data_IF_162412668718
#
_entry.id   IF_162412668718
#
_cell.length_a   1.000
_cell.length_b   1.000
_cell.length_c   1.000
_cell.angle_alpha   90.00
_cell.angle_beta   90.00
_cell.angle_gamma   90.00
#
_symmetry.space_group_name_H-M   'P 1'
#
loop_
_entity.id
_entity.type
_entity.pdbx_description
1 polymer ?
#
# COMPACT_ATOMS: atom_id res chain seq x y z
N UNK A 1 -12.88 20.05 9.32
CA UNK A 1 -12.90 19.95 7.55
C UNK A 1 -13.92 18.69 7.67
N UNK A 2 -15.14 19.21 6.54
CA UNK A 2 -16.12 18.65 6.81
C UNK A 2 -15.96 17.14 6.32
N UNK A 3 -16.58 16.19 7.05
CA UNK A 3 -16.50 14.83 6.68
C UNK A 3 -17.38 14.55 5.59
N UNK A 4 -17.01 15.51 4.46
CA UNK A 4 -17.71 14.93 2.96
C UNK A 4 -16.81 13.70 2.13
N UNK A 5 -17.25 13.60 0.90
CA UNK A 5 -16.43 13.24 -0.49
C UNK A 5 -15.48 14.16 -0.64
N UNK A 6 -15.29 15.47 -0.70
CA UNK A 6 -14.25 16.13 -0.50
C UNK A 6 -13.18 16.17 0.15
N UNK A 7 -13.60 16.08 1.42
CA UNK A 7 -12.33 15.41 2.97
C UNK A 7 -12.06 13.88 2.02
N UNK A 8 -12.40 12.95 1.87
CA UNK A 8 -12.32 12.05 1.01
C UNK A 8 -11.19 11.77 0.22
N UNK A 9 -11.66 12.35 -0.79
CA UNK A 9 -10.93 13.08 -1.85
C UNK A 9 -9.46 13.47 -1.45
N UNK A 10 -9.41 14.79 -0.50
CA UNK A 10 -8.61 15.20 0.23
C UNK A 10 -7.46 14.42 0.62
N UNK A 11 -7.92 13.42 1.81
CA UNK A 11 -7.13 12.72 2.65
C UNK A 11 -6.53 11.65 1.83
N UNK A 12 -7.28 10.98 0.80
CA UNK A 12 -6.87 9.89 -0.13
C UNK A 12 -5.75 10.71 -1.00
N UNK A 13 -5.64 11.61 -1.56
CA UNK A 13 -4.45 12.77 -2.21
C UNK A 13 -3.29 12.93 -0.99
N UNK A 14 -3.42 13.38 -0.24
CA UNK A 14 -2.48 13.62 1.30
C UNK A 14 -1.98 12.40 1.34
N UNK A 15 -2.02 10.79 1.82
CA UNK A 15 -1.64 9.95 1.88
C UNK A 15 -1.18 9.57 0.75
N UNK A 16 -1.65 9.39 -0.80
CA UNK A 16 -0.95 9.21 -1.94
C UNK A 16 -0.06 10.09 -2.11
N UNK A 17 -0.22 11.33 -1.88
CA UNK A 17 1.07 12.11 -2.12
C UNK A 17 2.57 11.57 -1.63
N UNK A 18 2.45 10.57 -0.91
CA UNK A 18 3.88 10.32 -0.33
C UNK A 18 4.47 9.27 -1.73
N UNK A 19 3.98 9.01 -2.30
CA UNK A 19 4.15 7.95 -3.63
C UNK A 19 5.07 9.21 -4.75
N UNK A 20 4.63 10.12 -4.68
CA UNK A 20 5.35 11.43 -5.61
C UNK A 20 6.10 11.63 -4.70
N UNK A 21 5.96 12.13 -3.33
CA UNK A 21 7.18 12.34 -2.82
C UNK A 21 8.61 11.39 -2.64
N UNK A 22 8.27 10.33 -2.43
CA UNK A 22 9.41 8.96 -3.02
C UNK A 22 9.63 9.03 -3.89
N UNK A 23 8.92 9.41 -4.81
CA UNK A 23 9.64 9.04 -6.54
C UNK A 23 10.38 10.63 -6.55
N UNK A 24 10.74 12.07 -6.10
CA UNK A 24 11.20 13.12 -5.91
C UNK A 24 12.60 12.57 -5.11
N UNK A 25 12.48 12.20 -4.23
CA UNK A 25 13.57 11.31 -3.42
C UNK A 25 14.75 10.98 -4.04
N UNK A 26 13.69 9.63 -4.84
CA UNK A 26 14.53 8.63 -5.55
C UNK A 26 14.89 9.28 -6.98
N UNK A 27 14.49 10.92 -7.13
CA UNK A 27 15.50 11.16 -8.30
C UNK A 27 16.31 12.23 -8.13
N UNK A 28 16.66 12.79 -6.72
CA UNK A 28 17.30 13.75 -6.02
C UNK A 28 18.63 12.87 -5.43
N UNK A 29 18.19 11.68 -4.77
CA UNK A 29 19.14 11.19 -4.08
C UNK A 29 19.73 9.30 -4.97
N UNK A 30 20.61 9.47 -5.07
CA UNK A 30 22.04 8.09 -4.81
C UNK A 30 21.01 7.21 -3.73
N UNK A 31 19.91 6.59 -3.56
CA UNK A 31 20.11 5.75 -2.39
C UNK A 31 20.54 4.24 -2.63
N UNK A 32 21.35 3.97 -1.88
CA UNK A 32 21.71 2.20 -1.97
C UNK A 32 20.66 1.67 -1.81
N UNK A 33 20.90 0.37 -2.57
CA UNK A 33 19.53 -0.76 -2.74
C UNK A 33 19.16 -1.52 -1.64
N UNK A 34 20.57 -1.62 -0.36
CA UNK A 34 20.38 -2.30 1.05
C UNK A 34 19.71 -1.11 2.13
N UNK A 35 19.70 0.76 1.47
CA UNK A 35 19.22 1.45 2.67
C UNK A 35 17.53 1.34 1.96
N UNK A 36 17.00 0.94 0.56
CA UNK A 36 15.76 1.19 0.53
C UNK A 36 15.04 -0.45 0.69
N UNK A 37 16.12 -1.32 1.09
CA UNK A 37 15.13 -2.41 1.55
C UNK A 37 15.02 -2.48 3.07
N UNK A 38 15.84 -1.57 3.70
CA UNK A 38 15.41 -0.90 5.40
C UNK A 38 14.87 -0.26 5.28
N UNK A 39 14.13 0.45 4.38
CA UNK A 39 13.54 1.74 4.30
C UNK A 39 12.07 1.00 4.41
N UNK A 40 12.07 0.08 3.12
CA UNK A 40 11.04 -1.15 2.79
C UNK A 40 10.90 -1.68 4.81
N UNK A 41 11.42 -2.62 4.74
CA UNK A 41 11.47 -2.80 5.92
C UNK A 41 10.24 -2.32 7.13
N UNK A 42 11.16 -1.18 7.59
CA UNK A 42 10.43 -0.68 8.28
C UNK A 42 8.44 -0.14 7.70
N UNK A 43 8.08 0.21 6.87
CA UNK A 43 6.92 0.33 5.99
C UNK A 43 6.52 -0.66 6.37
N UNK A 44 6.81 -1.86 5.90
CA UNK A 44 6.25 -3.12 6.36
C UNK A 44 5.81 -3.22 7.79
N UNK A 45 6.96 -3.05 8.60
CA UNK A 45 6.58 -2.70 10.13
C UNK A 45 5.14 -2.05 10.57
N UNK A 46 5.06 -0.70 9.63
CA UNK A 46 4.41 0.39 10.17
C UNK A 46 2.32 -0.57 9.61
N UNK A 47 2.88 -1.23 8.70
CA UNK A 47 2.00 -1.61 7.93
C UNK A 47 1.14 -2.68 8.93
N UNK A 48 2.08 -3.40 9.46
CA UNK A 48 1.43 -4.84 10.05
C UNK A 48 0.91 -4.31 11.28
N UNK A 49 1.30 -3.31 11.71
CA UNK A 49 0.58 -2.65 13.38
C UNK A 49 -0.40 -1.89 13.04
N UNK A 50 -1.15 -0.89 11.58
CA UNK A 50 -1.39 -0.32 11.27
C UNK A 50 -3.01 -1.55 10.98
N UNK A 51 -2.66 -2.89 10.28
CA UNK A 51 -3.25 -3.76 10.16
C UNK A 51 -4.13 -4.46 11.47
N UNK A 52 -3.18 -4.43 12.65
CA UNK A 52 -3.42 -5.23 13.58
C UNK A 52 -5.00 -4.40 14.62
N UNK A 53 -4.42 -2.96 14.22
CA UNK A 53 -5.01 -2.02 15.93
C UNK A 53 -5.87 -1.10 15.18
N UNK A 54 -5.66 -0.57 13.52
CA UNK A 54 -6.31 -0.18 12.90
C UNK A 54 -7.94 -0.65 12.02
N UNK A 55 -7.35 -2.14 11.75
CA UNK A 55 -8.25 -2.47 10.91
C UNK A 55 -8.95 -3.60 11.56
N UNK A 56 -8.38 -4.77 12.03
CA UNK A 56 -8.83 -5.71 12.85
C UNK A 56 -9.06 -5.37 14.21
N UNK A 57 -8.53 -4.49 14.77
CA UNK A 57 -9.57 -4.29 16.07
C UNK A 57 -10.33 -3.43 15.99
N UNK A 58 -10.87 -2.48 14.65
CA UNK A 58 -11.81 -1.83 14.64
C UNK A 58 -13.13 -2.60 13.92
N UNK A 59 -12.39 -3.70 13.18
CA UNK A 59 -13.71 -4.73 12.81
C UNK A 59 -13.91 -5.71 13.76
N UNK A 60 -13.44 -5.83 14.68
CA UNK A 60 -13.72 -6.80 16.06
C UNK A 60 -15.02 -5.60 16.68
N UNK A 61 -14.62 -4.47 17.02
CA UNK A 61 -15.49 -3.14 17.63
C UNK A 61 -16.73 -3.30 16.98
N UNK A 62 -17.23 -3.58 15.67
CA UNK A 62 -18.22 -3.17 14.79
C UNK A 62 -19.14 -4.82 14.50
N UNK A 63 -18.31 -5.97 14.87
CA UNK A 63 -19.46 -6.65 14.82
C UNK A 63 -18.91 -8.05 16.00
N UNK A 64 -20.00 -8.75 16.59
CA UNK A 64 -19.81 -9.76 17.55
C UNK A 64 -19.37 -11.13 16.78
N UNK A 65 -19.69 -10.78 15.51
CA UNK A 65 -19.23 -11.98 14.35
C UNK A 65 -18.41 -12.44 14.03
N UNK A 66 -17.40 -13.11 14.87
CA UNK A 66 -15.80 -13.49 14.88
C UNK A 66 -16.10 -14.54 13.28
N UNK A 67 -16.63 -15.11 12.58
CA UNK A 67 -16.71 -15.27 11.21
C UNK A 67 -16.52 -13.98 10.34
N UNK A 68 -17.43 -13.58 10.42
CA UNK A 68 -17.43 -12.30 9.34
C UNK A 68 -15.85 -12.12 9.17
N UNK A 69 -15.56 -11.72 10.37
CA UNK A 69 -13.90 -10.88 10.71
C UNK A 69 -13.16 -11.94 9.39
N UNK A 70 -12.97 -13.35 9.67
CA UNK A 70 -12.07 -14.52 9.39
C UNK A 70 -12.52 -14.58 7.59
N UNK A 71 -13.65 -14.42 7.67
CA UNK A 71 -14.36 -14.30 6.04
C UNK A 71 -14.11 -13.24 5.25
N UNK A 72 -13.83 -12.09 5.79
CA UNK A 72 -13.40 -10.57 5.26
C UNK A 72 -11.79 -11.02 5.38
N UNK A 73 -10.78 -11.46 6.34
CA UNK A 73 -9.12 -11.97 6.20
C UNK A 73 -8.74 -12.75 4.72
N UNK A 74 -10.23 -13.81 4.96
CA UNK A 74 -9.38 -14.80 4.04
C UNK A 74 -10.03 -14.45 2.56
N UNK A 75 -11.46 -13.97 2.18
CA UNK A 75 -11.56 -13.20 1.11
C UNK A 75 -10.31 -12.27 0.75
N UNK A 76 -10.26 -11.52 1.39
CA UNK A 76 -9.05 -10.16 1.02
C UNK A 76 -7.27 -11.11 0.60
N UNK A 77 -7.16 -12.06 1.45
CA UNK A 77 -5.86 -13.04 1.30
C UNK A 77 -6.17 -13.18 -0.21
N UNK A 78 -7.24 -13.80 -0.52
CA UNK A 78 -7.44 -14.61 -1.91
C UNK A 78 -7.24 -13.76 -3.18
N UNK A 79 -8.31 -12.26 -2.72
CA UNK A 79 -8.56 -11.63 -3.77
C UNK A 79 -6.96 -11.46 -4.25
N UNK A 80 -6.17 -11.14 -3.07
CA UNK A 80 -4.98 -9.92 -3.28
C UNK A 80 -3.92 -11.38 -4.18
N UNK A 81 -4.38 -12.41 -3.74
CA UNK A 81 -2.97 -13.39 -4.26
C UNK A 81 -3.27 -13.45 -5.89
N UNK A 82 -4.43 -13.68 -6.23
CA UNK A 82 -5.00 -14.01 -7.40
C UNK A 82 -5.03 -13.34 -8.25
N UNK A 83 -5.25 -11.64 -7.82
CA UNK A 83 -4.46 -10.37 -8.40
C UNK A 83 -3.22 -10.14 -8.79
N UNK A 84 -2.33 -10.39 -7.43
CA UNK A 84 -1.11 -10.62 -7.55
C UNK A 84 -0.16 -11.36 -8.81
N UNK A 85 -0.97 -12.97 -8.28
CA UNK A 85 -0.61 -13.71 -9.74
C UNK A 85 -1.07 -13.27 -10.71
N UNK A 86 -2.02 -12.71 -11.09
CA UNK A 86 -2.32 -12.29 -12.76
C UNK A 86 -1.07 -11.27 -12.88
N UNK A 87 -0.98 -10.92 -12.56
CA UNK A 87 0.16 -9.77 -12.69
C UNK A 87 1.56 -9.84 -12.97
N UNK A 88 1.77 -10.66 -11.87
CA UNK A 88 3.30 -11.78 -12.23
C UNK A 88 3.45 -12.57 -13.30
N UNK A 89 2.48 -13.23 -13.86
CA UNK A 89 1.90 -13.79 -15.03
C UNK A 89 1.91 -12.60 -16.28
N UNK A 90 2.21 -11.10 -16.38
CA UNK A 90 2.25 -10.13 -17.10
C UNK A 90 3.30 -9.48 -16.94
N UNK A 91 4.39 -10.10 -16.27
CA UNK A 91 5.85 -9.67 -16.11
C UNK A 91 5.81 -8.29 -14.75
N UNK A 92 4.77 -8.70 -13.91
CA UNK A 92 5.15 -7.81 -12.69
C UNK A 92 5.40 -8.77 -11.39
N UNK A 93 6.51 -9.83 -10.97
CA UNK A 93 7.19 -10.07 -10.33
C UNK A 93 7.83 -8.93 -9.68
N UNK A 94 8.78 -8.88 -10.25
CA UNK A 94 10.23 -7.53 -9.75
C UNK A 94 9.90 -6.39 -9.58
N UNK A 95 8.44 -6.11 -9.47
CA UNK A 95 8.03 -4.54 -9.60
C UNK A 95 8.08 -3.66 -8.63
N UNK A 96 9.09 -4.09 -7.23
CA UNK A 96 9.47 -3.31 -6.17
C UNK A 96 10.72 -3.38 -6.38
N UNK A 97 11.56 -4.10 -7.14
CA UNK A 97 12.68 -4.27 -7.08
C UNK A 97 13.36 -3.13 -6.96
N UNK A 98 14.29 -2.14 -6.20
CA UNK A 98 14.86 -1.23 -6.45
C UNK A 98 16.20 -1.80 -7.62
N UNK A 99 16.71 -2.30 -7.48
CA UNK A 99 17.44 -3.13 -9.01
C UNK A 99 17.24 -3.21 -10.51
N UNK A 100 15.98 -3.43 -10.49
CA UNK A 100 15.21 -2.89 -11.72
C UNK A 100 14.19 -4.48 -12.39
N UNK A 101 13.47 -4.68 -13.15
CA UNK A 101 12.80 -5.34 -13.80
C UNK A 101 14.08 -6.03 -14.80
N UNK A 102 14.82 -7.49 -14.69
CA UNK A 102 15.99 -7.69 -15.76
C UNK A 102 15.40 -8.07 -17.08
N UNK A 103 15.45 -7.73 -18.23
CA UNK A 103 14.90 -7.90 -19.73
C UNK A 103 15.07 -9.33 -19.48
N UNK A 104 13.87 -9.98 -18.97
CA UNK A 104 13.85 -10.87 -19.56
C UNK A 104 13.50 -11.31 -20.91
N UNK A 105 13.93 -11.54 -22.04
CA UNK A 105 14.56 -11.96 -23.32
C UNK A 105 12.57 -11.45 -23.80
N UNK A 106 11.71 -10.45 -23.70
CA UNK A 106 11.10 -9.85 -24.07
C UNK A 106 11.34 -9.15 -25.52
N UNK A 107 12.00 -9.32 -26.19
CA UNK A 107 12.87 -8.88 -27.67
C UNK A 107 11.35 -9.90 -28.54
N UNK A 108 10.38 -10.28 -28.16
CA UNK A 108 9.56 -11.13 -28.61
C UNK A 108 8.24 -10.22 -28.62
N UNK A 109 7.77 -9.54 -27.57
CA UNK A 109 6.36 -8.72 -27.47
C UNK A 109 6.94 -7.23 -27.16
N UNK A 110 6.51 -6.27 -27.53
CA UNK A 110 7.11 -4.60 -27.70
C UNK A 110 6.68 -4.25 -26.35
N UNK A 111 8.02 -3.40 -25.87
CA UNK A 111 7.98 -3.17 -24.12
C UNK A 111 6.83 -2.45 -23.72
N UNK A 112 5.71 -2.25 -23.70
CA UNK A 112 4.39 -2.60 -22.94
C UNK A 112 4.18 -2.98 -21.64
N UNK A 113 4.32 -4.42 -21.52
CA UNK A 113 3.70 -5.78 -20.81
C UNK A 113 4.18 -5.22 -19.44
N UNK A 114 6.01 -5.39 -19.38
CA UNK A 114 6.68 -4.81 -17.79
C UNK A 114 6.16 -3.46 -17.45
N UNK A 115 6.04 -2.29 -17.66
CA UNK A 115 5.68 -1.12 -17.19
C UNK A 115 3.94 -1.27 -17.18
N UNK A 116 3.21 -1.85 -18.03
CA UNK A 116 1.89 -2.00 -17.62
C UNK A 116 1.20 -2.79 -16.20
N UNK A 117 2.18 -3.87 -16.15
CA UNK A 117 2.13 -4.43 -14.78
C UNK A 117 2.50 -4.18 -13.50
N UNK A 118 3.64 -3.26 -13.64
CA UNK A 118 4.29 -2.21 -12.41
C UNK A 118 3.19 -0.98 -11.96
N UNK A 119 2.19 -0.83 -12.92
CA UNK A 119 1.06 -0.26 -12.74
C UNK A 119 -0.25 -0.30 -12.14
N UNK A 120 -0.37 -1.56 -12.87
CA UNK A 120 -1.47 -2.58 -11.94
C UNK A 120 -1.15 -3.14 -10.87
N UNK A 121 -0.15 -2.90 -10.45
CA UNK A 121 0.37 -4.04 -9.32
C UNK A 121 0.75 -2.87 -7.89
N UNK A 122 0.74 -1.52 -8.47
CA UNK A 122 0.70 -0.52 -7.45
C UNK A 122 -0.32 0.00 -7.09
N UNK A 123 -1.70 0.09 -8.00
CA UNK A 123 -2.61 0.11 -8.44
C UNK A 123 -3.18 -1.18 -7.62
N UNK A 124 -2.88 -2.15 -7.77
CA UNK A 124 -3.90 -3.47 -6.45
C UNK A 124 -3.26 -3.13 -4.86
N UNK A 125 -1.91 -3.21 -4.77
CA UNK A 125 -1.24 -1.89 -3.51
C UNK A 125 -2.64 -1.38 -2.83
N UNK A 126 -2.30 -0.25 -3.65
CA UNK A 126 -3.01 1.35 -3.23
C UNK A 126 -4.42 1.23 -2.95
N UNK A 127 -5.41 0.33 -3.65
CA UNK A 127 -6.48 0.35 -3.67
C UNK A 127 -7.13 -0.21 -2.16
N UNK A 128 -7.25 -1.29 -1.41
CA UNK A 128 -7.44 -1.70 -0.43
C UNK A 128 -7.66 -0.67 0.95
N UNK A 129 -5.69 -0.21 0.60
CA UNK A 129 -5.33 1.07 1.53
C UNK A 129 -6.08 2.33 1.38
N UNK A 130 -6.42 2.76 0.41
CA UNK A 130 -7.36 3.71 0.25
C UNK A 130 -9.41 4.02 0.32
N UNK A 131 -9.59 3.01 -0.03
CA UNK A 131 -10.80 2.78 0.47
C UNK A 131 -10.94 2.55 1.99
N UNK A 132 -9.62 2.29 2.80
CA UNK A 132 -10.33 2.24 4.03
C UNK A 132 -10.14 3.57 4.50
N UNK A 133 -9.00 3.95 4.07
CA UNK A 133 -9.17 5.68 4.29
C UNK A 133 -10.20 6.72 4.31
N UNK A 134 -10.62 6.34 2.93
CA UNK A 134 -12.25 7.20 2.88
C UNK A 134 -13.25 6.29 4.14
N UNK A 135 -13.46 5.06 4.17
CA UNK A 135 -14.29 4.67 5.47
C UNK A 135 -13.83 5.22 6.27
N UNK A 136 -12.82 4.94 7.05
CA UNK A 136 -12.20 5.65 8.66
C UNK A 136 -12.92 7.14 8.93
N UNK A 137 -12.72 8.02 7.57
CA UNK A 137 -13.23 9.31 7.44
C UNK A 137 -14.79 9.54 7.59
N UNK A 138 -15.42 8.81 6.89
CA UNK A 138 -17.32 8.44 7.57
C UNK A 138 -17.12 8.18 8.61
N UNK A 139 -16.69 7.27 9.01
CA UNK A 139 -16.67 7.01 10.89
C UNK A 139 -16.26 8.70 11.52
N UNK A 140 -15.59 9.58 11.23
CA UNK A 140 -15.35 10.66 12.36
C UNK A 140 -14.38 10.69 13.22
N UNK A 141 -13.40 9.51 13.41
CA UNK A 141 -12.94 9.19 14.04
C UNK A 141 -11.11 9.30 14.14
N UNK A 142 -11.06 8.92 15.32
CA UNK A 142 -9.50 9.25 14.96
C UNK A 142 -8.83 8.49 15.02
N UNK A 143 -9.40 7.54 14.42
CA UNK A 143 -8.91 5.69 13.97
C UNK A 143 -7.76 6.32 12.46
N UNK A 144 -9.29 7.21 11.82
CA UNK A 144 -8.77 7.79 10.67
C UNK A 144 -7.80 8.29 10.16
N UNK A 145 -7.07 8.98 11.16
CA UNK A 145 -5.63 9.60 11.15
C UNK A 145 -4.68 8.76 11.52
N UNK A 146 -4.19 7.95 12.18
CA UNK A 146 -3.24 7.14 12.78
C UNK A 146 -2.98 5.91 11.42
N UNK A 147 -4.04 5.61 10.59
CA UNK A 147 -4.07 4.49 9.63
C UNK A 147 -3.65 5.40 8.05
N UNK A 148 -4.07 6.98 8.70
CA UNK A 148 -3.74 7.79 7.04
C UNK A 148 -2.02 7.58 7.42
N UNK A 149 -2.09 8.27 8.16
CA UNK A 149 -0.11 8.26 8.84
C UNK A 149 0.26 7.22 8.46
N UNK A 150 -0.05 5.93 8.68
CA UNK A 150 0.49 4.50 8.57
C UNK A 150 0.69 4.54 6.92
N UNK A 151 -0.10 4.52 6.44
CA UNK A 151 0.09 4.78 4.97
C UNK A 151 0.38 5.75 4.35
N UNK A 152 0.81 7.03 4.58
CA UNK A 152 1.83 7.96 4.17
C UNK A 152 3.01 7.50 4.54
N UNK A 153 3.42 6.64 5.29
CA UNK A 153 4.71 6.52 5.65
C UNK A 153 5.08 5.35 4.82
N UNK A 154 4.04 4.17 5.02
CA UNK A 154 4.53 2.94 4.07
C UNK A 154 4.63 3.16 2.62
N UNK A 155 3.60 4.20 2.04
CA UNK A 155 3.91 4.32 0.52
C UNK A 155 5.29 4.82 0.22
N UNK A 156 6.15 5.60 0.94
CA UNK A 156 7.40 6.19 0.81
C UNK A 156 8.28 5.76 0.01
N UNK A 157 8.76 4.45 1.03
CA UNK A 157 10.34 3.19 0.36
C UNK A 157 9.47 2.70 -0.45
N UNK A 158 8.13 2.55 -0.64
CA UNK A 158 7.61 1.89 -2.01
C UNK A 158 7.66 2.53 -3.19
N UNK A 159 7.31 3.73 -3.62
CA UNK A 159 7.46 4.25 -4.24
C UNK A 159 8.92 4.53 -4.41
N UNK A 160 10.03 4.61 -3.38
CA UNK A 160 11.76 5.16 -3.50
C UNK A 160 11.83 3.95 -4.38
N UNK A 161 11.68 2.96 -4.19
CA UNK A 161 11.98 1.45 -4.32
C UNK A 161 11.24 0.97 -5.59
N UNK A 162 10.13 1.16 -6.10
CA UNK A 162 9.79 1.63 -7.96
C UNK A 162 10.39 2.36 -8.41
N UNK A 163 10.12 3.06 -8.19
CA UNK A 163 10.78 4.86 -8.93
C UNK A 163 12.25 4.68 -9.45
N UNK A 164 13.70 3.90 -8.40
CA UNK A 164 14.80 3.54 -8.39
C UNK A 164 14.85 2.32 -9.17
N UNK A 165 13.99 1.24 -9.50
CA UNK A 165 13.84 0.24 -10.39
C UNK A 165 13.41 0.70 -11.80
N UNK A 166 12.52 1.59 -12.03
CA UNK A 166 12.09 2.32 -13.13
C UNK A 166 13.05 2.69 -13.79
N UNK A 167 13.98 3.86 -12.98
CA UNK A 167 14.94 4.46 -13.73
C UNK A 167 15.82 3.50 -14.05
N UNK A 168 16.18 2.37 -13.53
CA UNK A 168 17.42 1.49 -13.81
C UNK A 168 16.82 0.74 -14.84
N UNK A 169 15.30 0.63 -15.38
CA UNK A 169 15.11 -0.10 -16.62
C UNK A 169 14.73 0.71 -17.47
N UNK A 170 15.46 2.07 -17.54
CA UNK A 170 15.24 3.54 -18.54
C UNK A 170 14.57 3.95 -18.63
N UNK A 171 13.49 4.17 -18.02
CA UNK A 171 12.13 5.38 -17.72
C UNK A 171 12.79 6.47 -17.74
N UNK A 172 11.95 7.15 -18.27
CA UNK A 172 12.38 8.78 -18.07
C UNK A 172 11.69 9.00 -16.58
N UNK A 173 12.16 10.61 -15.77
CA UNK A 173 11.55 11.28 -14.98
C UNK A 173 10.36 11.35 -14.79
N UNK A 174 10.20 12.33 -16.09
CA UNK A 174 8.82 12.76 -16.37
C UNK A 174 7.87 11.71 -16.17
N UNK A 175 8.17 10.21 -17.06
CA UNK A 175 6.93 9.21 -17.43
C UNK A 175 6.58 8.30 -16.00
N UNK A 176 7.61 8.58 -14.60
CA UNK A 176 7.68 7.94 -13.12
C UNK A 176 6.74 8.79 -12.81
N UNK A 177 7.26 10.39 -12.82
CA UNK A 177 6.40 11.40 -12.16
C UNK A 177 4.74 11.14 -12.25
N UNK A 178 5.05 10.80 -13.85
CA UNK A 178 3.23 10.77 -14.32
C UNK A 178 2.52 9.59 -13.79
N UNK A 179 3.00 8.77 -13.80
CA UNK A 179 2.67 7.33 -13.24
C UNK A 179 2.39 7.50 -12.15
N UNK A 180 3.30 7.79 -10.71
CA UNK A 180 2.71 8.41 -9.93
C UNK A 180 1.85 9.61 -9.64
N UNK A 181 1.80 10.56 -10.22
CA UNK A 181 0.38 11.42 -9.97
C UNK A 181 -0.48 10.62 -10.50
N UNK A 182 -0.68 9.87 -11.46
CA UNK A 182 -1.94 9.17 -11.97
C UNK A 182 -2.00 8.35 -10.81
N UNK A 183 -1.30 7.47 -10.33
CA UNK A 183 -1.77 6.33 -9.33
C UNK A 183 -2.25 7.15 -7.78
N UNK A 184 -2.07 8.21 -7.52
CA UNK A 184 -2.41 9.32 -6.41
C UNK A 184 -3.79 9.98 -6.83
N UNK A 185 -4.25 9.92 -7.90
CA UNK A 185 -5.22 10.63 -8.14
C UNK A 185 -6.17 9.28 -8.04
N UNK A 186 -5.75 8.24 -8.68
CA UNK A 186 -6.99 6.46 -8.52
C UNK A 186 -7.07 6.58 -6.89
N UNK A 187 -5.98 6.72 -5.86
CA UNK A 187 -6.00 6.45 -5.06
C UNK A 187 -7.34 7.42 -4.26
N UNK A 188 -7.57 8.52 -4.58
CA UNK A 188 -8.26 9.82 -3.77
C UNK A 188 -9.33 9.32 -4.55
N UNK A 189 -9.70 8.73 -5.49
CA UNK A 189 -10.93 8.06 -6.29
C UNK A 189 -11.61 6.94 -5.37
N UNK A 190 -10.22 6.16 -5.03
CA UNK A 190 -11.38 5.11 -4.25
C UNK A 190 -10.88 5.32 -3.10
N UNK A 191 -10.29 6.23 -2.33
CA UNK A 191 -10.77 6.94 -0.93
C UNK A 191 -12.58 7.30 -0.91
N UNK A 192 -12.61 8.33 -1.95
CA UNK A 192 -14.45 8.89 -2.28
C UNK A 192 -15.64 7.44 -2.39
N UNK A 193 -15.11 6.34 -2.71
CA UNK A 193 -15.55 5.25 -2.98
C UNK A 193 -15.67 4.42 -2.18
N UNK A 194 -14.33 4.11 -1.35
CA UNK A 194 -14.96 3.87 0.15
C UNK A 194 -15.67 5.07 1.20
N UNK A 195 -15.93 5.91 0.92
CA UNK A 195 -16.34 7.18 1.76
C UNK A 195 -17.81 6.73 1.44
N UNK A 196 -18.43 6.81 0.00
CA UNK A 196 -19.85 6.68 -0.40
C UNK A 196 -20.66 4.77 -0.51
N UNK A 197 -19.65 4.44 -0.88
CA UNK A 197 -20.16 2.86 -0.64
C UNK A 197 -20.43 2.58 0.38
N UNK A 198 -19.95 2.90 1.63
CA UNK A 198 -19.87 2.42 2.90
C UNK A 198 -20.51 3.44 3.99
N UNK A 199 -21.08 4.38 3.68
CA UNK A 199 -21.48 5.15 4.19
C UNK A 199 -23.14 4.73 5.48
N UNK A 200 -24.11 4.00 3.94
CA UNK A 200 -25.25 3.19 4.79
C UNK A 200 -24.88 1.80 4.60
N UNK A 201 -23.72 1.13 5.52
CA UNK A 201 -23.30 -0.07 5.25
C UNK A 201 -23.53 -0.87 6.94
N UNK A 202 -24.17 -1.96 7.24
CA UNK A 202 -24.08 -2.21 8.50
C UNK A 202 -22.38 -2.23 9.10
N UNK A 203 -23.07 -2.47 10.21
CA UNK A 203 -21.90 -3.14 10.95
C UNK A 203 -21.18 -4.37 10.55
N UNK A 204 -22.00 -5.71 10.50
CA UNK A 204 -21.07 -6.68 9.42
C UNK A 204 -20.38 -6.37 8.58
N UNK A 205 -21.01 -5.74 7.53
CA UNK A 205 -20.39 -4.95 6.22
C UNK A 205 -19.18 -4.27 6.54
N UNK A 206 -19.22 -3.60 7.51
CA UNK A 206 -18.00 -2.74 7.92
C UNK A 206 -16.84 -3.52 8.09
N UNK A 207 -17.38 -4.69 9.03
CA UNK A 207 -16.31 -5.45 9.99
C UNK A 207 -15.66 -6.52 8.60
N UNK A 208 -16.68 -6.82 7.94
CA UNK A 208 -15.99 -7.71 6.95
C UNK A 208 -15.05 -6.77 5.77
N UNK A 209 -15.13 -5.71 5.33
CA UNK A 209 -14.29 -4.45 4.12
C UNK A 209 -13.11 -4.40 5.11
N UNK A 210 -13.26 -3.97 6.50
CA UNK A 210 -11.85 -3.37 7.23
C UNK A 210 -11.24 -5.40 6.94
N UNK A 211 -11.47 -6.16 7.92
CA UNK A 211 -11.06 -7.81 7.49
C UNK A 211 -10.24 -7.82 6.44
N UNK A 212 -11.60 -7.65 5.33
CA UNK A 212 -10.86 -8.27 3.75
C UNK A 212 -9.67 -7.24 3.61
N UNK A 213 -9.86 -5.31 4.11
CA UNK A 213 -8.55 -4.92 3.65
C UNK A 213 -7.18 -5.44 4.39
N UNK A 214 -7.27 -5.97 5.84
CA UNK A 214 -6.12 -5.91 6.63
C UNK A 214 -5.63 -7.36 5.70
N UNK A 215 -6.67 -8.28 5.58
CA UNK A 215 -6.26 -9.63 4.73
C UNK A 215 -5.41 -9.80 3.22
N UNK A 216 -5.80 -8.81 2.56
CA UNK A 216 -5.47 -8.13 1.30
C UNK A 216 -3.72 -7.76 1.98
N UNK A 217 -3.26 -6.57 2.67
CA UNK A 217 -2.62 -5.80 3.11
C UNK A 217 -1.36 -7.02 3.67
N UNK A 218 -1.91 -7.96 4.56
CA UNK A 218 -0.85 -9.00 5.02
C UNK A 218 -0.48 -9.71 3.81
N UNK A 219 -1.23 -9.95 2.62
CA UNK A 219 -1.00 -11.07 1.47
C UNK A 219 0.25 -10.05 0.81
N UNK A 220 -0.16 -8.96 0.73
CA UNK A 220 0.83 -7.74 -0.01
C UNK A 220 2.22 -8.29 0.42
N UNK A 221 1.87 -7.58 1.79
CA UNK A 221 3.09 -7.81 2.90
C UNK A 221 4.23 -9.04 2.69
N UNK A 222 3.65 -10.29 2.72
CA UNK A 222 4.28 -11.44 2.78
C UNK A 222 4.54 -11.82 1.29
N UNK A 223 4.02 -11.67 0.20
CA UNK A 223 4.70 -12.07 -1.05
C UNK A 223 5.39 -10.78 -1.56
N UNK A 224 5.34 -9.93 -1.56
CA UNK A 224 6.66 -8.49 -2.07
C UNK A 224 7.07 -7.98 -1.26
N UNK A 225 6.48 -7.03 -0.41
CA UNK A 225 7.12 -5.82 0.48
C UNK A 225 8.23 -6.43 1.38
N UNK A 226 7.92 -7.70 1.83
CA UNK A 226 8.82 -8.46 3.05
C UNK A 226 10.44 -8.96 2.20
N UNK A 227 9.73 -9.90 1.60
CA UNK A 227 10.86 -10.69 0.23
C UNK A 227 11.55 -9.80 -0.23
N UNK A 228 11.34 -8.71 -0.69
CA UNK A 228 12.49 -7.63 -1.32
C UNK A 228 13.06 -7.03 0.09
N UNK A 229 12.31 -6.39 0.88
CA UNK A 229 12.82 -5.61 1.68
C UNK A 229 14.17 -6.46 2.66
N UNK A 230 13.88 -8.27 2.95
CA UNK A 230 15.10 -9.51 3.49
C UNK A 230 16.07 -9.39 2.14
N UNK A 231 15.72 -9.37 1.12
CA UNK A 231 16.58 -9.20 -0.13
C UNK A 231 17.79 -8.71 -0.27
N UNK A 232 17.56 -7.28 0.19
CA UNK A 232 18.02 -5.88 0.03
C UNK A 232 18.65 -5.57 1.45
N UNK A 233 17.77 -5.69 2.03
CA UNK A 233 18.25 -5.30 3.88
C UNK A 233 19.37 -6.27 4.62
N UNK A 234 18.80 -7.40 4.33
CA UNK A 234 19.33 -8.52 5.05
C UNK A 234 18.98 -9.09 6.51
N UNK A 235 19.61 -8.90 7.16
CA UNK A 235 19.05 -9.30 8.88
C UNK A 235 18.59 -8.23 9.53
N UNK A 236 19.00 -7.31 9.35
CA UNK A 236 18.32 -5.46 9.80
C UNK A 236 17.47 -5.46 9.68
N UNK A 237 17.03 -6.03 8.41
CA UNK A 237 15.25 -5.74 7.84
C UNK A 237 14.26 -5.95 9.03
N UNK A 238 14.35 -7.32 9.91
CA UNK A 238 13.83 -7.45 11.01
C UNK A 238 14.13 -6.69 12.37
N UNK A 239 15.10 -6.25 12.29
CA UNK A 239 15.30 -4.60 13.32
C UNK A 239 14.30 -3.25 12.60
N UNK A 240 14.45 -3.20 11.50
CA UNK A 240 13.99 -2.21 10.74
C UNK A 240 12.13 -2.33 10.59
N UNK A 241 11.72 -3.50 10.28
CA UNK A 241 10.22 -4.01 10.40
C UNK A 241 9.69 -3.81 12.09
N UNK A 242 10.31 -3.96 12.95
CA UNK A 242 10.28 -3.86 14.29
C UNK A 242 9.59 -2.55 14.90
N UNK A 243 11.30 -1.41 14.23
CA UNK A 243 10.88 -0.13 14.64
C UNK A 243 10.01 0.34 13.89
N UNK A 244 9.32 -0.14 12.62
CA UNK A 244 8.20 0.41 12.05
C UNK A 244 7.18 0.02 12.85
N UNK A 245 6.85 -1.20 13.35
CA UNK A 245 5.98 -1.57 13.66
C UNK A 245 5.26 -0.83 15.37
N UNK A 246 6.95 -0.44 16.13
CA UNK A 246 6.18 0.65 17.39
C UNK A 246 6.43 1.37 17.60
N UNK A 247 6.67 2.45 15.92
CA UNK A 247 6.70 3.53 15.60
C UNK A 247 4.81 3.70 15.29
N UNK A 248 4.22 3.24 14.44
CA UNK A 248 3.41 3.31 14.03
C UNK A 248 2.17 2.52 15.09
N UNK A 249 2.29 1.79 16.57
CA UNK A 249 1.82 1.67 17.31
C UNK A 249 1.86 2.54 18.28
N UNK A 250 2.62 3.35 18.64
CA UNK A 250 2.64 4.71 19.33
C UNK A 250 2.22 5.79 18.75
N UNK A 251 2.00 5.73 17.56
CA UNK A 251 1.00 6.84 16.53
C UNK A 251 -0.15 6.64 17.60
N UNK A 252 -1.02 4.85 16.80
CA UNK A 252 -1.88 4.38 17.09
C UNK A 252 -2.42 4.95 18.70
N UNK A 253 -1.41 4.30 20.12
CA UNK A 253 -2.05 4.69 21.17
C UNK A 253 -1.61 6.70 21.96
N UNK A 254 -1.44 6.89 21.05
CA UNK A 254 -1.45 8.56 21.72
C UNK A 254 -2.07 8.99 20.57
N UNK A 255 -3.05 8.91 19.75
CA UNK A 255 -4.35 9.32 18.47
C UNK A 255 -5.08 9.54 19.34
#
# INVERSE_FOLDING_TARGET
MDLTYEGAFVWGLVAASSLVIGAVIAFLFHISTRVVGLIMGFGAGVLISAVAFDLIEEALAETSGHGTIAAGIFAGCLVFFLGDRAIDGLGGAERKDPEGVEPTDASASGGGGSSLSIVLGTVLDGIPESLVIGLTIFKGGAVGFAYLIAVFISNLPESISATTGLLASGWSKQKAIGMWIGIAIISAVASVLGYTLFQDASPDVLAFVLAFAGGAILTMLANTMMPEAFEHGGKLTGIAVTLGFAVAFTVHVLG
#
